data_IF_583000746673
#
_entry.id   IF_583000746673
#
_cell.length_a   1.000
_cell.length_b   1.000
_cell.length_c   1.000
_cell.angle_alpha   90.00
_cell.angle_beta   90.00
_cell.angle_gamma   90.00
#
_symmetry.space_group_name_H-M   'P 1'
#
loop_
_entity.id
_entity.type
_entity.pdbx_description
1 polymer ?
#
# COMPACT_ATOMS: atom_id res chain seq x y z
N UNK A 1 4.10 13.97 36.55
CA UNK A 1 2.56 13.55 36.87
C UNK A 1 2.13 13.23 34.93
N UNK A 2 2.84 11.98 34.17
CA UNK A 2 2.56 11.68 33.32
C UNK A 2 1.21 12.23 33.05
N UNK A 3 0.71 13.07 31.67
CA UNK A 3 -0.37 13.24 31.41
C UNK A 3 -0.63 11.93 30.23
N UNK A 4 -1.74 10.69 30.75
CA UNK A 4 -2.11 10.23 30.12
C UNK A 4 -3.10 10.21 28.88
N UNK A 5 -2.10 11.00 27.88
CA UNK A 5 -3.52 10.70 26.57
C UNK A 5 -4.20 9.75 26.47
N UNK A 6 -5.98 10.23 26.84
CA UNK A 6 -6.71 9.30 25.79
C UNK A 6 -7.05 9.15 24.59
N UNK A 7 -6.58 7.91 24.01
CA UNK A 7 -6.04 7.73 22.58
C UNK A 7 -7.25 6.81 22.49
N UNK A 8 -8.20 7.17 22.10
CA UNK A 8 -9.27 6.36 21.19
C UNK A 8 -8.92 5.99 19.58
N UNK A 9 -9.35 4.98 19.27
CA UNK A 9 -9.18 4.35 17.58
C UNK A 9 -10.16 3.87 17.36
N UNK A 10 -10.69 4.04 16.02
CA UNK A 10 -12.03 3.67 16.08
C UNK A 10 -11.65 3.26 14.49
N UNK A 11 -11.98 1.67 14.31
CA UNK A 11 -11.77 0.88 13.30
C UNK A 11 -13.02 1.46 12.33
N UNK A 12 -12.36 2.04 11.11
CA UNK A 12 -13.31 2.87 10.36
C UNK A 12 -13.72 1.67 9.36
N UNK A 13 -12.60 1.16 8.57
CA UNK A 13 -12.70 0.72 7.39
C UNK A 13 -11.96 -0.53 7.48
N UNK A 14 -12.26 -1.68 6.41
CA UNK A 14 -11.17 -2.77 6.23
C UNK A 14 -11.52 -3.13 4.93
N UNK A 15 -10.14 -3.23 4.21
CA UNK A 15 -9.79 -3.20 2.67
C UNK A 15 -9.08 -4.24 2.23
N UNK A 16 -9.48 -5.26 1.39
CA UNK A 16 -9.22 -5.79 0.96
C UNK A 16 -8.08 -5.49 -0.06
N UNK A 17 -6.63 -5.84 0.07
CA UNK A 17 -5.72 -4.75 -1.06
C UNK A 17 -5.17 -5.98 -2.16
N UNK A 18 -5.18 -6.81 -1.42
CA UNK A 18 -4.75 -8.58 -2.46
C UNK A 18 -5.11 -9.41 -2.04
N UNK A 19 -5.57 -10.40 -2.91
CA UNK A 19 -6.08 -12.01 -2.60
C UNK A 19 -5.19 -12.83 -3.52
N UNK A 20 -4.84 -13.82 -3.38
CA UNK A 20 -4.07 -14.77 -4.34
C UNK A 20 -4.07 -16.17 -3.76
N UNK A 21 -4.02 -17.41 -5.02
CA UNK A 21 -5.13 -18.33 -4.96
C UNK A 21 -2.97 -19.11 -5.40
N UNK A 22 -2.82 -19.86 -4.25
CA UNK A 22 -1.97 -20.90 -4.73
C UNK A 22 -1.82 -22.32 -5.73
N UNK A 23 -1.52 -22.84 -6.47
CA UNK A 23 -1.52 -24.14 -7.49
C UNK A 23 -0.48 -24.46 -7.89
N UNK A 24 -0.44 -25.72 -7.67
CA UNK A 24 0.79 -26.45 -8.22
C UNK A 24 1.49 -26.33 -9.21
N UNK A 25 0.06 -26.44 -9.87
CA UNK A 25 1.08 -25.72 -11.44
C UNK A 25 1.39 -24.65 -11.92
N UNK A 26 1.19 -23.99 -10.87
CA UNK A 26 2.21 -22.41 -10.76
C UNK A 26 3.18 -21.96 -10.08
N UNK A 27 4.58 -23.23 -9.61
CA UNK A 27 5.66 -23.35 -9.12
C UNK A 27 6.47 -22.00 -8.80
N UNK A 28 5.69 -20.57 -9.44
CA UNK A 28 6.26 -19.76 -8.85
C UNK A 28 5.63 -18.60 -7.59
N UNK A 29 4.89 -19.78 -6.87
CA UNK A 29 4.59 -19.23 -5.25
C UNK A 29 5.57 -19.43 -4.69
N UNK A 30 6.75 -18.14 -5.34
CA UNK A 30 7.77 -18.02 -3.73
C UNK A 30 7.35 -17.83 -2.54
N UNK A 31 8.74 -18.18 -1.76
CA UNK A 31 8.89 -17.48 -0.98
C UNK A 31 8.55 -15.75 -0.79
N UNK A 32 7.70 -15.41 0.15
CA UNK A 32 7.40 -14.21 0.09
C UNK A 32 8.03 -13.41 1.21
N UNK A 33 8.58 -11.92 0.74
CA UNK A 33 9.03 -11.21 1.57
C UNK A 33 8.82 -11.32 3.34
N UNK A 34 9.95 -11.45 3.98
CA UNK A 34 10.24 -11.57 5.52
C UNK A 34 9.33 -13.22 5.73
N UNK A 35 8.54 -13.91 4.98
CA UNK A 35 8.16 -15.25 5.23
C UNK A 35 8.94 -16.92 4.49
N UNK A 36 10.38 -16.60 4.99
CA UNK A 36 10.93 -17.34 4.10
C UNK A 36 10.89 -18.56 4.70
N UNK A 37 10.30 -19.75 4.40
CA UNK A 37 10.38 -20.99 4.71
C UNK A 37 11.84 -21.91 4.31
N UNK A 38 12.91 -21.52 5.31
CA UNK A 38 13.65 -22.91 5.34
C UNK A 38 12.79 -24.02 5.67
N UNK A 39 12.57 -24.78 4.72
CA UNK A 39 11.95 -26.11 4.87
C UNK A 39 12.93 -26.92 6.17
N UNK A 40 12.44 -26.84 7.43
CA UNK A 40 12.64 -27.59 8.10
C UNK A 40 11.64 -28.93 8.72
N UNK A 41 12.11 -29.96 8.51
CA UNK A 41 11.92 -31.46 8.74
C UNK A 41 10.43 -32.01 9.55
N UNK A 42 10.45 -30.19 10.61
CA UNK A 42 9.89 -30.50 12.13
C UNK A 42 8.35 -29.94 12.34
N UNK A 43 7.25 -30.54 12.91
CA UNK A 43 6.34 -30.47 13.07
C UNK A 43 5.44 -28.85 13.27
N UNK A 44 6.40 -27.93 13.63
CA UNK A 44 6.36 -26.93 14.70
C UNK A 44 6.20 -25.16 13.61
N UNK A 45 6.01 -25.35 12.45
CA UNK A 45 5.15 -24.52 11.58
C UNK A 45 4.01 -23.87 12.12
N UNK A 46 3.63 -22.89 12.42
CA UNK A 46 2.05 -22.41 12.29
C UNK A 46 1.29 -22.42 11.28
N UNK A 47 0.25 -22.91 10.94
CA UNK A 47 -0.96 -22.88 10.40
C UNK A 47 -0.81 -21.84 9.48
N UNK A 48 -1.42 -21.10 10.01
CA UNK A 48 -0.95 -19.81 9.48
C UNK A 48 0.74 -18.74 9.93
N UNK A 49 0.89 -17.98 9.01
CA UNK A 49 2.10 -17.23 8.77
C UNK A 49 1.16 -15.93 8.64
N UNK A 50 1.55 -15.11 9.63
CA UNK A 50 1.05 -13.57 9.88
C UNK A 50 2.49 -12.84 9.81
N UNK A 51 2.16 -11.42 8.95
CA UNK A 51 2.88 -10.26 9.04
C UNK A 51 2.25 -9.15 9.47
N UNK A 52 2.67 -8.15 10.04
CA UNK A 52 1.80 -6.87 9.73
C UNK A 52 3.26 -5.74 9.18
N UNK A 53 2.63 -4.44 8.55
CA UNK A 53 2.94 -3.18 8.70
C UNK A 53 2.34 -2.74 8.87
N UNK A 54 2.61 -1.15 8.73
CA UNK A 54 1.92 0.18 9.07
C UNK A 54 2.35 0.98 7.63
N UNK A 55 1.15 2.30 8.06
CA UNK A 55 1.16 3.61 7.74
C UNK A 55 0.76 4.75 8.55
N UNK A 56 1.11 5.92 8.14
CA UNK A 56 -0.48 6.56 8.52
C UNK A 56 -0.19 8.36 7.87
N UNK A 57 -1.46 8.77 7.52
CA UNK A 57 -1.48 10.02 6.94
C UNK A 57 -1.35 10.83 7.82
N UNK A 58 -0.44 11.80 7.37
CA UNK A 58 0.00 13.26 7.81
C UNK A 58 -0.58 14.12 6.52
N UNK A 59 -1.86 14.77 7.44
CA UNK A 59 -2.51 15.50 6.54
C UNK A 59 -2.89 16.45 7.31
N UNK A 60 -3.15 17.70 6.72
CA UNK A 60 -3.28 19.20 7.47
C UNK A 60 -4.70 18.99 7.47
N UNK A 61 -5.01 17.79 7.55
CA UNK A 61 -6.67 17.82 8.45
C UNK A 61 -6.71 17.33 9.33
N UNK A 62 -7.67 17.85 10.64
CA UNK A 62 -8.08 17.71 12.04
C UNK A 62 -8.18 16.41 12.13
N UNK A 63 -8.28 15.08 11.39
CA UNK A 63 -8.30 14.31 11.41
C UNK A 63 -6.89 13.24 11.04
N UNK A 64 -6.70 12.31 12.20
CA UNK A 64 -5.36 11.45 11.59
C UNK A 64 -5.82 10.35 11.58
N UNK A 65 -5.29 9.21 10.55
CA UNK A 65 -5.49 7.84 10.12
C UNK A 65 -4.18 7.27 10.26
N UNK A 66 -3.95 5.94 10.84
CA UNK A 66 -3.12 5.47 11.13
C UNK A 66 -3.76 3.66 10.39
N UNK A 67 -2.71 3.08 9.89
CA UNK A 67 -3.00 2.38 8.95
C UNK A 67 -2.49 1.19 9.05
N UNK A 68 -3.04 -0.46 9.71
CA UNK A 68 -2.20 -1.74 10.02
C UNK A 68 -2.80 -2.68 9.05
N UNK A 69 -1.29 -2.90 8.09
CA UNK A 69 -1.71 -3.89 7.08
C UNK A 69 -1.13 -5.18 7.38
N UNK A 70 -2.22 -6.12 7.65
CA UNK A 70 -2.19 -7.58 8.11
C UNK A 70 -2.11 -8.23 7.03
N UNK A 71 -1.47 -9.40 6.94
CA UNK A 71 -0.81 -10.61 5.72
C UNK A 71 -1.13 -11.99 6.67
N UNK A 72 -2.07 -12.71 5.94
CA UNK A 72 -2.61 -13.98 6.49
C UNK A 72 -2.14 -14.70 4.94
N UNK A 73 -1.29 -15.69 5.41
CA UNK A 73 -0.86 -16.88 4.64
C UNK A 73 -1.10 -18.42 5.20
N UNK A 74 -1.51 -18.71 4.41
CA UNK A 74 -1.56 -20.36 4.47
C UNK A 74 -0.92 -21.06 3.79
N UNK A 75 0.48 -21.70 3.86
CA UNK A 75 1.36 -22.56 3.23
C UNK A 75 0.44 -23.84 1.85
N UNK A 76 0.91 -22.87 0.59
CA UNK A 76 0.10 -24.27 -0.28
C UNK A 76 -1.56 -23.65 -0.81
N UNK A 77 -1.81 -22.99 -0.10
CA UNK A 77 -3.60 -22.21 -0.50
C UNK A 77 -3.50 -21.31 -1.05
N UNK A 78 -3.21 -19.94 -0.37
CA UNK A 78 -2.96 -18.95 -0.85
C UNK A 78 -2.70 -17.79 0.59
N UNK A 79 -2.82 -16.45 0.15
CA UNK A 79 -2.69 -15.72 0.77
C UNK A 79 -3.20 -14.36 0.64
N UNK A 80 -3.54 -13.51 1.85
CA UNK A 80 -4.20 -12.56 1.77
C UNK A 80 -3.80 -11.58 2.66
N UNK A 81 -3.34 -10.31 1.75
CA UNK A 81 -3.31 -8.82 2.72
C UNK A 81 -4.31 -8.08 2.67
N UNK A 82 -4.92 -7.50 3.95
CA UNK A 82 -5.80 -6.63 4.31
C UNK A 82 -4.98 -5.37 5.01
N UNK A 83 -5.73 -4.25 4.50
CA UNK A 83 -5.82 -3.31 5.79
C UNK A 83 -6.79 -2.70 6.38
N UNK A 84 -6.89 -2.39 8.17
CA UNK A 84 -7.54 -1.74 8.80
C UNK A 84 -6.95 -0.10 8.75
N UNK A 85 -8.28 0.33 8.67
CA UNK A 85 -8.33 1.91 9.08
C UNK A 85 -8.56 2.31 10.18
N UNK A 86 -7.69 2.71 10.96
CA UNK A 86 -8.09 3.44 12.24
C UNK A 86 -8.26 5.11 12.66
N UNK A 87 -9.09 5.83 12.44
CA UNK A 87 -9.61 7.44 12.26
C UNK A 87 -9.44 8.01 14.08
N UNK A 88 -8.79 8.70 14.40
CA UNK A 88 -8.59 9.50 15.51
C UNK A 88 -8.91 10.57 15.38
N UNK A 89 -9.96 11.30 16.17
CA UNK A 89 -9.83 12.49 16.44
C UNK A 89 -9.11 13.24 16.88
N UNK A 90 -8.93 14.92 16.57
CA UNK A 90 -8.24 15.92 16.74
C UNK A 90 -7.86 15.97 18.34
N UNK A 91 -6.74 15.33 18.80
CA UNK A 91 -5.95 15.22 19.99
C UNK A 91 -4.64 16.59 20.39
N UNK A 92 -5.06 17.45 21.20
CA UNK A 92 -3.63 18.65 21.38
C UNK A 92 -2.78 17.64 21.74
N UNK A 93 -1.76 18.04 20.77
CA UNK A 93 0.17 18.26 21.51
C UNK A 93 -0.11 16.20 20.99
N UNK A 94 -0.69 16.22 20.38
CA UNK A 94 -0.63 14.77 19.53
C UNK A 94 0.77 14.60 18.84
N UNK A 95 1.48 13.44 19.17
CA UNK A 95 2.71 12.92 18.44
C UNK A 95 2.32 11.63 17.97
N UNK A 96 3.18 11.10 16.87
CA UNK A 96 3.10 9.51 16.69
C UNK A 96 3.36 8.43 16.90
N UNK A 97 4.45 8.84 18.77
CA UNK A 97 4.88 8.56 19.05
C UNK A 97 4.25 7.48 20.36
N UNK A 98 3.07 8.10 20.55
CA UNK A 98 1.97 8.09 21.55
C UNK A 98 0.99 6.97 21.02
N UNK A 99 1.06 6.52 19.93
CA UNK A 99 0.55 5.41 18.71
C UNK A 99 1.82 3.79 19.21
N UNK A 100 2.92 4.23 18.68
CA UNK A 100 4.18 3.51 18.59
C UNK A 100 4.35 3.01 20.89
N UNK A 101 3.20 3.18 21.23
CA UNK A 101 3.68 2.83 22.49
C UNK A 101 3.12 1.06 22.99
N UNK A 102 3.69 0.34 23.33
CA UNK A 102 3.44 -1.12 23.30
C UNK A 102 2.29 -1.59 23.32
N UNK A 103 1.93 -1.16 24.91
CA UNK A 103 0.10 -1.27 25.35
C UNK A 103 -1.35 -0.78 23.94
N UNK A 104 -0.34 0.18 23.27
CA UNK A 104 -1.47 0.58 22.26
C UNK A 104 -1.35 0.42 20.85
N UNK A 105 -0.30 -0.06 20.31
CA UNK A 105 0.11 -0.22 19.22
C UNK A 105 -0.42 -2.08 18.95
N UNK A 106 -0.47 -2.75 19.91
CA UNK A 106 -0.41 -4.30 20.36
C UNK A 106 -1.97 -4.39 20.40
N UNK A 107 -2.95 -3.79 20.35
CA UNK A 107 -4.59 -3.77 20.11
C UNK A 107 -4.62 -3.69 18.73
N UNK A 108 -4.22 -2.69 18.11
CA UNK A 108 -4.42 -2.37 16.71
C UNK A 108 -3.41 -3.33 15.92
N UNK A 109 -2.73 -3.72 16.25
CA UNK A 109 -1.80 -4.87 15.59
C UNK A 109 -3.22 -6.50 15.61
N UNK A 110 -3.57 -6.48 17.06
CA UNK A 110 -4.31 -8.14 17.30
C UNK A 110 -5.61 -7.67 16.57
N UNK A 111 -6.06 -6.50 16.37
CA UNK A 111 -7.88 -6.62 16.02
C UNK A 111 -7.52 -6.51 14.15
N UNK A 112 -6.49 -6.00 13.60
CA UNK A 112 -5.94 -5.83 11.84
C UNK A 112 -6.21 -7.58 11.47
N UNK A 113 -4.90 -8.51 13.07
CA UNK A 113 -4.81 -9.95 12.42
C UNK A 113 -5.78 -10.64 12.60
N UNK A 114 -6.71 -10.75 13.69
CA UNK A 114 -7.88 -11.35 13.60
C UNK A 114 -8.85 -11.12 12.55
N UNK A 115 -9.18 -9.85 11.90
CA UNK A 115 -9.71 -9.41 11.04
C UNK A 115 -9.07 -9.78 9.63
N UNK A 116 -7.92 -9.94 9.21
CA UNK A 116 -6.87 -10.42 8.74
C UNK A 116 -7.52 -12.31 8.30
N UNK A 117 -7.42 -12.81 9.49
CA UNK A 117 -7.68 -13.95 9.41
C UNK A 117 -9.05 -14.16 9.02
N UNK A 118 -10.31 -13.68 9.42
CA UNK A 118 -11.73 -13.62 9.49
C UNK A 118 -12.17 -13.30 7.88
N UNK A 119 -11.36 -12.32 7.16
CA UNK A 119 -11.51 -12.27 5.42
C UNK A 119 -10.62 -13.56 5.26
N UNK A 120 -9.61 -14.17 5.45
CA UNK A 120 -8.87 -15.23 4.76
C UNK A 120 -9.74 -16.28 4.28
N UNK A 121 -10.15 -16.37 5.64
CA UNK A 121 -11.36 -17.60 5.39
C UNK A 121 -12.70 -17.19 4.45
N UNK A 122 -13.01 -16.12 4.53
CA UNK A 122 -13.92 -16.07 3.30
C UNK A 122 -13.72 -15.67 2.27
N UNK A 123 -12.46 -14.95 1.35
CA UNK A 123 -12.11 -14.85 0.52
C UNK A 123 -11.89 -16.49 -0.35
N UNK A 124 -10.82 -17.10 0.79
CA UNK A 124 -10.90 -18.84 0.23
C UNK A 124 -11.86 -19.64 -0.38
N UNK A 125 -13.43 -19.72 0.90
CA UNK A 125 -14.61 -19.97 0.63
C UNK A 125 -15.17 -19.46 -1.04
N UNK A 126 -15.06 -17.69 -1.09
CA UNK A 126 -15.65 -17.35 -2.31
C UNK A 126 -14.92 -17.34 -3.65
N UNK A 127 -13.53 -18.34 -3.35
CA UNK A 127 -12.57 -18.23 -4.69
C UNK A 127 -12.67 -20.01 -4.86
N UNK A 128 -13.28 -20.88 -4.14
CA UNK A 128 -12.92 -22.60 -4.36
C UNK A 128 -11.93 -22.65 -3.66
N UNK A 129 -11.13 -22.09 -3.16
CA UNK A 129 -10.09 -23.10 -2.06
C UNK A 129 -10.65 -24.01 -0.60
N UNK A 130 -10.13 -25.56 -0.87
CA UNK A 130 -10.58 -25.65 -0.10
C UNK A 130 -9.78 -25.83 0.97
N UNK A 131 -9.80 -25.48 2.12
CA UNK A 131 -8.84 -25.72 3.43
C UNK A 131 -9.32 -26.90 4.34
N UNK A 132 -8.29 -27.04 4.80
CA UNK A 132 -8.58 -27.95 6.02
C UNK A 132 -9.43 -28.08 6.70
N UNK A 133 -10.20 -29.17 7.18
CA UNK A 133 -11.12 -28.85 8.10
C UNK A 133 -10.86 -28.10 9.25
N UNK A 134 -10.07 -28.54 9.99
CA UNK A 134 -9.51 -28.20 11.10
C UNK A 134 -9.37 -26.44 11.27
N UNK A 135 -9.10 -25.82 10.30
CA UNK A 135 -9.22 -24.33 9.73
C UNK A 135 -10.66 -23.96 10.00
N UNK A 136 -11.69 -24.61 9.07
CA UNK A 136 -12.70 -24.02 8.68
C UNK A 136 -13.44 -24.48 9.89
N UNK A 137 -13.44 -25.33 11.38
CA UNK A 137 -14.36 -25.70 12.19
C UNK A 137 -13.70 -25.18 13.81
N UNK A 138 -12.86 -24.10 13.67
CA UNK A 138 -12.05 -22.99 14.43
C UNK A 138 -11.70 -22.31 14.02
N UNK A 139 -11.84 -20.95 14.66
CA UNK A 139 -11.49 -19.99 14.61
C UNK A 139 -9.83 -19.95 14.37
N UNK A 140 -9.30 -19.35 13.66
CA UNK A 140 -7.72 -18.99 13.75
C UNK A 140 -7.27 -18.31 15.31
N UNK A 141 -6.46 -18.61 15.83
CA UNK A 141 -5.75 -18.00 16.56
C UNK A 141 -4.45 -17.80 16.90
N UNK A 142 -3.80 -16.83 16.54
CA UNK A 142 -1.99 -16.45 16.66
C UNK A 142 -1.68 -16.33 18.25
N UNK A 143 -0.79 -17.14 18.51
CA UNK A 143 -0.28 -16.92 20.11
C UNK A 143 -0.16 -15.58 20.42
N UNK A 144 0.27 -15.14 21.62
CA UNK A 144 -0.14 -13.99 22.13
C UNK A 144 1.57 -13.51 22.10
N UNK A 145 2.39 -13.77 21.80
CA UNK A 145 3.99 -13.92 22.24
C UNK A 145 4.15 -13.74 20.55
N UNK A 146 3.79 -14.02 19.24
CA UNK A 146 3.32 -13.44 17.98
C UNK A 146 3.41 -12.38 17.84
N UNK A 147 1.89 -11.79 18.25
CA UNK A 147 1.42 -10.57 18.27
C UNK A 147 3.00 -10.08 18.67
N UNK A 148 3.25 -9.93 20.52
CA UNK A 148 4.15 -9.01 20.94
C UNK A 148 5.09 -8.97 20.22
N UNK A 149 5.51 -10.03 19.73
CA UNK A 149 6.87 -9.84 18.65
C UNK A 149 6.71 -9.10 17.55
N UNK A 150 5.61 -9.45 16.64
CA UNK A 150 5.31 -8.35 15.35
C UNK A 150 5.33 -6.82 15.92
N UNK A 151 4.26 -6.65 17.23
CA UNK A 151 4.33 -5.36 17.56
C UNK A 151 5.50 -4.34 17.79
N UNK A 152 6.40 -5.47 18.94
CA UNK A 152 7.24 -4.81 18.82
C UNK A 152 8.36 -4.44 17.69
N UNK A 153 8.38 -5.30 16.66
CA UNK A 153 9.20 -5.30 15.87
C UNK A 153 8.56 -3.80 14.38
N UNK A 154 7.29 -3.61 14.85
CA UNK A 154 6.70 -2.27 14.09
C UNK A 154 6.91 -1.13 15.03
N UNK A 155 7.15 -1.19 16.15
CA UNK A 155 7.57 0.14 17.22
C UNK A 155 9.29 0.36 17.08
N UNK A 156 9.93 -0.46 16.34
CA UNK A 156 11.36 -0.60 16.16
C UNK A 156 11.71 0.18 14.96
N UNK A 157 10.76 -0.52 14.05
CA UNK A 157 10.73 0.02 12.51
C UNK A 157 10.69 1.80 12.68
N UNK A 158 9.52 2.17 13.48
CA UNK A 158 8.86 3.63 13.63
C UNK A 158 10.08 4.09 14.54
N UNK A 159 10.78 4.24 15.63
CA UNK A 159 11.82 4.51 16.24
C UNK A 159 13.26 4.24 15.54
N UNK A 160 13.61 3.71 14.77
CA UNK A 160 15.00 3.33 13.90
C UNK A 160 14.96 4.04 12.89
N UNK A 161 13.93 3.63 12.20
CA UNK A 161 14.05 4.43 10.66
C UNK A 161 12.83 5.13 10.32
N UNK A 162 11.76 5.10 10.73
CA UNK A 162 10.16 5.78 9.94
C UNK A 162 10.63 7.75 10.65
N UNK A 163 10.70 7.56 12.31
CA UNK A 163 10.73 8.69 12.43
C UNK A 163 12.01 9.61 12.63
N UNK A 164 12.99 9.11 12.00
CA UNK A 164 14.44 10.02 12.30
C UNK A 164 14.15 10.22 10.00
N UNK A 165 13.83 9.56 9.48
CA UNK A 165 13.35 10.05 7.95
C UNK A 165 12.48 11.16 7.80
N UNK A 166 11.04 11.21 8.67
CA UNK A 166 10.29 12.26 9.13
C UNK A 166 10.43 13.05 9.52
N UNK A 167 11.31 13.11 10.07
CA UNK A 167 12.47 14.43 10.91
C UNK A 167 13.15 15.20 10.08
N UNK A 168 14.10 14.19 9.39
CA UNK A 168 15.06 14.82 8.49
C UNK A 168 14.10 15.33 6.91
N UNK A 169 13.10 14.84 6.42
CA UNK A 169 12.38 15.21 5.50
C UNK A 169 11.36 16.42 5.71
N UNK A 170 11.04 16.71 7.04
CA UNK A 170 9.85 17.34 7.99
C UNK A 170 9.64 19.04 7.31
N UNK A 171 10.71 19.76 6.43
CA UNK A 171 10.21 21.09 5.38
C UNK A 171 9.91 20.61 4.00
N UNK A 172 9.97 19.38 3.14
CA UNK A 172 9.77 18.71 2.37
C UNK A 172 9.02 18.18 2.24
N UNK A 173 8.13 17.81 3.30
CA UNK A 173 6.74 17.17 4.08
C UNK A 173 6.04 18.62 3.75
N UNK A 174 6.59 19.44 4.69
CA UNK A 174 5.13 20.64 5.42
C UNK A 174 5.54 22.10 3.86
N UNK A 175 6.42 21.76 3.15
CA UNK A 175 6.67 23.02 2.39
C UNK A 175 5.83 23.16 0.64
N UNK A 176 5.49 21.50 0.13
CA UNK A 176 5.23 21.26 -1.44
C UNK A 176 3.86 20.52 -1.05
N UNK A 177 2.39 20.98 -1.32
CA UNK A 177 1.32 20.24 -1.48
C UNK A 177 0.42 20.50 -2.50
N UNK A 178 0.70 19.58 -3.77
CA UNK A 178 -0.38 20.30 -4.81
C UNK A 178 -1.99 19.49 -4.32
N UNK A 179 -2.88 20.77 -4.22
CA UNK A 179 -3.82 20.20 -4.79
C UNK A 179 -5.01 19.74 -6.01
N UNK A 180 -5.34 18.33 -5.85
CA UNK A 180 -6.06 17.94 -7.07
C UNK A 180 -7.40 18.27 -7.47
N UNK A 181 -7.65 18.76 -8.08
CA UNK A 181 -9.14 18.75 -8.28
C UNK A 181 -9.88 17.87 -8.87
N UNK A 182 -11.05 17.48 -8.36
CA UNK A 182 -12.03 16.31 -9.14
C UNK A 182 -12.59 16.68 -11.02
N UNK A 183 -11.32 16.88 -11.09
CA UNK A 183 -11.02 17.06 -12.85
C UNK A 183 -11.41 15.48 -14.06
N UNK A 184 -11.94 15.42 -14.52
CA UNK A 184 -12.07 14.66 -15.60
C UNK A 184 -10.86 14.29 -15.70
N UNK A 185 -9.61 14.54 -15.95
CA UNK A 185 -8.26 14.86 -16.57
C UNK A 185 -7.43 14.43 -15.07
N UNK A 186 -7.60 14.53 -14.34
CA UNK A 186 -7.03 13.87 -12.67
C UNK A 186 -7.51 12.67 -12.63
N UNK A 187 -9.01 12.62 -12.73
CA UNK A 187 -9.42 11.43 -12.34
C UNK A 187 -9.03 10.42 -13.41
N UNK A 188 -8.93 10.40 -14.75
CA UNK A 188 -8.66 9.92 -16.03
C UNK A 188 -7.57 9.09 -15.34
N UNK A 189 -6.10 10.02 -15.17
CA UNK A 189 -4.91 10.34 -15.03
C UNK A 189 -4.50 8.70 -13.77
N UNK A 190 -5.33 9.31 -12.74
CA UNK A 190 -5.09 8.36 -11.22
C UNK A 190 -5.52 7.66 -11.67
N UNK A 191 -6.76 7.19 -12.07
CA UNK A 191 -7.80 5.72 -12.14
C UNK A 191 -6.46 4.97 -13.19
N UNK A 192 -6.07 5.33 -14.03
CA UNK A 192 -5.75 4.07 -15.33
C UNK A 192 -4.17 3.78 -14.47
N UNK A 193 -3.53 5.17 -13.97
CA UNK A 193 -1.91 4.51 -13.78
C UNK A 193 -2.37 3.26 -12.33
N UNK A 194 -3.10 3.47 -11.61
CA UNK A 194 -3.13 2.60 -9.99
C UNK A 194 -3.71 1.53 -10.77
N UNK A 195 -4.93 1.40 -12.20
CA UNK A 195 -5.35 0.23 -12.10
C UNK A 195 -4.29 -0.54 -12.81
N UNK A 196 -3.56 0.18 -13.74
CA UNK A 196 -2.44 -0.48 -14.42
C UNK A 196 -1.19 -1.50 -13.81
N UNK A 197 -0.93 -0.57 -12.55
CA UNK A 197 -0.04 -1.00 -11.14
C UNK A 197 -0.52 -2.25 -10.86
N UNK A 198 -1.94 -1.99 -10.40
CA UNK A 198 -2.70 -3.23 -10.09
C UNK A 198 -2.48 -4.62 -10.67
N UNK A 199 -2.52 -4.08 -11.55
CA UNK A 199 -3.26 -5.53 -12.94
C UNK A 199 -1.27 -6.26 -12.89
N UNK A 200 -0.61 -5.10 -13.17
CA UNK A 200 1.40 -5.67 -13.11
C UNK A 200 1.53 -6.24 -11.77
N UNK A 201 0.90 -5.71 -10.65
CA UNK A 201 1.48 -6.00 -9.38
C UNK A 201 1.06 -7.17 -9.08
N UNK A 202 -0.76 -7.31 -8.84
CA UNK A 202 -1.29 -7.91 -8.34
C UNK A 202 -2.06 -9.20 -9.13
N UNK A 203 -3.20 -9.13 -9.92
CA UNK A 203 -3.89 -8.92 -10.76
C UNK A 203 -3.04 -10.35 -12.40
N UNK A 204 -2.91 -9.73 -12.95
CA UNK A 204 -2.59 -10.25 -14.44
C UNK A 204 -1.45 -11.07 -14.50
N UNK A 205 -1.96 -12.60 -14.61
CA UNK A 205 -0.72 -13.94 -14.90
C UNK A 205 0.23 -13.80 -15.58
N UNK A 206 -0.12 -12.62 -16.91
CA UNK A 206 1.12 -12.38 -18.25
C UNK A 206 2.30 -11.66 -17.73
N UNK A 207 2.44 -10.81 -16.29
CA UNK A 207 3.58 -10.36 -15.74
C UNK A 207 4.39 -11.27 -14.55
N UNK A 208 5.12 -10.71 -14.41
CA UNK A 208 6.27 -11.79 -13.09
C UNK A 208 5.81 -10.68 -11.78
N UNK A 209 4.58 -11.23 -11.04
CA UNK A 209 3.69 -9.99 -10.75
C UNK A 209 5.00 -10.20 -8.79
N UNK A 210 5.67 -11.02 -8.92
CA UNK A 210 6.28 -11.20 -7.66
C UNK A 210 7.99 -10.17 -8.04
N UNK A 211 8.53 -10.55 -9.20
CA UNK A 211 9.75 -9.69 -9.54
C UNK A 211 9.37 -8.17 -9.81
N UNK A 212 8.00 -7.77 -10.13
CA UNK A 212 7.61 -6.29 -10.02
C UNK A 212 7.58 -6.05 -8.63
N UNK A 213 6.65 -6.38 -7.75
CA UNK A 213 6.53 -6.10 -6.60
C UNK A 213 8.04 -6.22 -5.80
N UNK A 214 8.61 -7.45 -5.69
CA UNK A 214 9.99 -7.00 -5.36
C UNK A 214 10.75 -5.49 -5.68
N UNK A 215 10.77 -5.29 -7.09
CA UNK A 215 11.76 -4.43 -7.45
C UNK A 215 10.63 -2.64 -7.56
N UNK A 216 9.60 -3.35 -7.49
CA UNK A 216 8.68 -2.04 -7.33
C UNK A 216 9.18 -1.18 -6.07
N UNK A 217 8.72 -2.21 -4.67
CA UNK A 217 8.31 -1.89 -3.81
C UNK A 217 10.26 -1.62 -2.96
N UNK A 218 11.26 -2.09 -3.36
CA UNK A 218 12.11 -1.97 -3.33
C UNK A 218 12.33 0.12 -3.53
N UNK A 219 11.52 0.43 -4.09
CA UNK A 219 11.68 2.28 -4.34
C UNK A 219 10.34 2.50 -3.95
N UNK A 220 9.20 2.21 -3.85
CA UNK A 220 7.95 3.06 -3.59
C UNK A 220 7.19 2.10 -2.01
N UNK A 221 8.06 2.20 -0.63
CA UNK A 221 7.66 1.62 -0.06
C UNK A 221 5.94 0.88 -0.01
N UNK A 222 5.50 -0.12 0.43
CA UNK A 222 4.78 -0.81 -0.32
C UNK A 222 3.13 -0.15 1.03
N UNK A 223 3.77 -0.22 1.89
CA UNK A 223 2.46 0.55 2.87
C UNK A 223 1.91 1.86 2.02
N UNK A 224 2.94 2.57 1.75
CA UNK A 224 2.95 3.61 1.07
C UNK A 224 1.97 3.88 -0.27
N UNK A 225 2.24 2.81 -0.77
CA UNK A 225 1.57 2.95 -2.32
C UNK A 225 0.50 2.67 -2.43
N UNK A 226 -0.59 2.08 -0.83
CA UNK A 226 -1.84 1.45 -0.52
C UNK A 226 -2.36 3.03 0.34
N UNK A 227 -1.46 3.48 0.75
CA UNK A 227 -1.94 4.68 1.73
C UNK A 227 -2.31 5.91 0.11
N UNK A 228 -1.30 6.21 -0.75
CA UNK A 228 -1.41 7.26 -1.65
C UNK A 228 -2.67 6.33 -2.11
N UNK A 229 -3.03 5.51 -2.83
CA UNK A 229 -3.73 4.60 -3.34
C UNK A 229 -5.30 5.12 -2.98
N UNK A 230 -5.50 5.02 -1.49
CA UNK A 230 -6.59 5.11 -0.98
C UNK A 230 -6.93 7.00 -0.77
N UNK A 231 -5.96 7.62 -0.61
CA UNK A 231 -6.10 9.28 -0.73
C UNK A 231 -6.56 9.00 -2.22
N UNK A 232 -5.78 8.34 -3.07
CA UNK A 232 -6.13 9.17 -4.80
C UNK A 232 -7.44 8.33 -5.12
N UNK A 233 -8.23 7.31 -4.62
CA UNK A 233 -9.14 7.09 -5.30
C UNK A 233 -9.95 7.90 -4.78
N UNK A 234 -10.71 8.54 -3.79
CA UNK A 234 -11.22 9.17 -3.54
C UNK A 234 -11.67 10.88 -4.31
N UNK A 235 -10.83 10.84 -5.20
CA UNK A 235 -11.02 12.27 -5.71
C UNK A 235 -11.87 11.95 -6.88
N UNK A 236 -12.65 11.06 -7.12
CA UNK A 236 -14.12 11.31 -7.95
C UNK A 236 -14.80 12.08 -7.25
N UNK A 237 -14.86 12.07 -5.75
CA UNK A 237 -15.62 12.06 -4.45
C UNK A 237 -15.67 14.01 -4.22
N UNK A 238 -14.52 14.17 -4.15
CA UNK A 238 -13.44 15.68 -3.54
C UNK A 238 -12.06 15.67 -3.84
N UNK A 239 -12.04 16.73 -3.69
CA UNK A 239 -10.49 17.38 -3.92
C UNK A 239 -9.42 16.67 -2.79
N UNK A 240 -8.18 16.45 -3.57
CA UNK A 240 -7.25 16.05 -2.75
C UNK A 240 -6.06 16.12 -2.32
N UNK A 241 -5.02 16.49 -1.31
CA UNK A 241 -4.24 17.22 -1.25
C UNK A 241 -2.65 16.45 -1.10
N UNK A 242 -1.78 15.98 -2.20
CA UNK A 242 -0.87 15.55 -1.87
C UNK A 242 0.39 16.22 -1.61
N UNK A 243 1.41 15.57 -0.70
CA UNK A 243 2.66 16.01 -0.20
C UNK A 243 3.73 15.84 -1.41
N UNK A 244 4.61 16.62 -1.36
CA UNK A 244 6.00 16.34 -2.34
C UNK A 244 6.42 14.66 -2.20
N UNK A 245 6.13 13.72 -1.32
CA UNK A 245 6.59 12.33 -1.08
C UNK A 245 5.39 11.83 -1.96
N UNK A 246 4.35 12.10 -1.98
CA UNK A 246 3.24 11.29 -2.08
C UNK A 246 3.48 11.70 -3.92
N UNK A 247 3.42 12.84 -4.28
CA UNK A 247 3.72 13.17 -5.46
C UNK A 247 4.80 12.38 -6.26
N UNK A 248 6.25 12.21 -5.67
CA UNK A 248 7.18 11.35 -5.94
C UNK A 248 6.81 9.52 -6.77
N UNK A 249 6.23 9.27 -5.69
CA UNK A 249 6.29 8.14 -5.49
C UNK A 249 4.49 7.84 -6.43
N UNK A 250 3.84 8.70 -7.06
CA UNK A 250 2.35 8.78 -7.56
C UNK A 250 3.02 8.72 -9.37
N UNK A 251 4.43 9.67 -9.47
CA UNK A 251 5.38 10.21 -10.82
C UNK A 251 5.94 8.90 -10.88
N UNK A 252 6.52 8.24 -10.09
CA UNK A 252 7.43 6.67 -10.55
C UNK A 252 6.15 5.67 -10.55
N UNK A 253 5.08 5.88 -10.02
CA UNK A 253 3.98 4.53 -10.21
C UNK A 253 3.26 4.87 -11.85
N UNK A 254 3.06 6.52 -12.36
CA UNK A 254 2.95 6.57 -13.38
C UNK A 254 3.87 5.96 -14.53
N UNK A 255 4.84 6.33 -14.25
CA UNK A 255 5.92 6.13 -15.07
C UNK A 255 6.47 4.59 -15.21
N UNK A 256 6.37 3.66 -14.26
CA UNK A 256 6.11 2.06 -14.73
C UNK A 256 4.75 1.67 -15.22
N UNK A 257 3.70 2.46 -14.82
CA UNK A 257 2.43 1.97 -15.84
C UNK A 257 2.62 2.73 -17.53
N UNK A 258 3.45 3.42 -17.70
CA UNK A 258 3.30 3.90 -19.07
C UNK A 258 4.14 2.80 -19.16
N UNK A 259 5.30 2.54 -18.92
CA UNK A 259 6.22 1.49 -19.61
C UNK A 259 5.61 0.45 -19.61
N UNK A 260 4.80 -0.25 -18.60
CA UNK A 260 3.91 -1.54 -18.88
C UNK A 260 2.69 -1.13 -20.22
N UNK A 261 2.27 -0.60 -20.26
CA UNK A 261 1.20 -0.42 -21.17
C UNK A 261 1.86 -0.05 -22.78
N UNK A 262 3.03 0.58 -22.94
CA UNK A 262 3.58 0.57 -23.73
C UNK A 262 4.32 -0.50 -24.43
N UNK A 263 4.76 -1.13 -23.11
CA UNK A 263 5.97 -2.60 -23.79
C UNK A 263 5.15 -3.64 -24.13
N UNK A 264 6.27 -4.65 -24.41
CA UNK A 264 5.79 -5.47 -25.40
C UNK A 264 4.57 -6.66 -24.66
N UNK A 265 4.26 -6.57 -23.58
CA UNK A 265 2.75 -6.87 -22.78
C UNK A 265 1.64 -5.93 -22.89
N UNK A 266 1.92 -4.94 -23.38
CA UNK A 266 0.31 -3.82 -23.15
C UNK A 266 -0.71 -4.55 -23.81
N UNK A 267 -0.44 -5.74 -24.60
CA UNK A 267 -1.93 -5.97 -25.10
C UNK A 267 -3.07 -6.73 -24.21
N UNK A 268 -2.13 -7.38 -23.27
CA UNK A 268 -3.02 -7.53 -22.04
C UNK A 268 -3.58 -6.97 -20.81
N UNK A 269 -2.73 -5.35 -20.76
CA UNK A 269 -3.50 -4.68 -20.23
C UNK A 269 -4.17 -3.77 -21.03
N UNK A 270 -4.40 -3.67 -22.39
CA UNK A 270 -5.61 -3.20 -23.40
C UNK A 270 -7.12 -4.22 -22.91
N UNK A 271 -6.92 -4.87 -23.09
CA UNK A 271 -7.98 -5.74 -22.96
C UNK A 271 -8.61 -5.70 -21.64
N UNK A 272 -8.02 -5.60 -20.31
CA UNK A 272 -8.37 -4.63 -19.14
C UNK A 272 -8.63 -3.66 -18.95
N UNK A 273 -8.10 -2.42 -19.65
CA UNK A 273 -8.58 -1.26 -19.94
C UNK A 273 -9.91 -1.28 -20.47
N UNK A 274 -10.50 -1.74 -21.80
CA UNK A 274 -11.66 -1.61 -22.47
C UNK A 274 -12.85 -2.09 -21.38
N UNK A 275 -12.20 -3.11 -20.98
CA UNK A 275 -13.43 -3.66 -20.04
C UNK A 275 -14.08 -2.81 -18.82
N UNK A 276 -13.18 -2.02 -17.99
CA UNK A 276 -13.62 -1.28 -17.42
C UNK A 276 -13.67 0.43 -18.11
N UNK A 277 -14.21 0.09 -19.04
CA UNK A 277 -14.72 1.76 -19.96
C UNK A 277 -13.18 2.68 -20.09
N UNK A 278 -11.95 2.27 -20.48
CA UNK A 278 -11.23 3.19 -20.50
C UNK A 278 -10.83 2.87 -21.99
N UNK A 279 -11.65 3.76 -23.00
CA UNK A 279 -11.62 3.50 -24.25
C UNK A 279 -10.89 3.84 -24.85
N UNK A 280 -10.59 3.95 -26.14
CA UNK A 280 -9.35 4.84 -27.07
C UNK A 280 -8.94 5.94 -26.73
N UNK A 281 -10.11 6.93 -27.06
CA UNK A 281 -10.26 8.54 -26.49
C UNK A 281 -9.53 8.64 -24.77
N UNK A 282 -9.78 7.87 -24.46
CA UNK A 282 -9.83 8.15 -22.94
C UNK A 282 -8.08 7.52 -22.71
N UNK A 283 -7.94 6.53 -22.89
CA UNK A 283 -6.42 5.93 -22.84
C UNK A 283 -5.44 6.99 -23.68
N UNK A 284 -5.95 7.87 -24.93
CA UNK A 284 -5.13 8.71 -25.20
C UNK A 284 -5.27 9.92 -24.44
N UNK A 285 -5.92 10.55 -23.67
CA UNK A 285 -5.58 11.75 -22.62
C UNK A 285 -4.77 11.22 -22.03
N UNK A 286 -4.66 9.89 -21.18
CA UNK A 286 -3.56 9.41 -20.68
C UNK A 286 -2.27 9.36 -20.69
N UNK A 287 -2.38 8.76 -22.46
CA UNK A 287 -0.91 8.63 -22.74
C UNK A 287 -0.37 9.86 -23.19
N UNK A 288 -1.49 10.93 -23.27
CA UNK A 288 -0.66 12.09 -23.72
C UNK A 288 -0.09 12.90 -22.69
N UNK A 289 -0.99 12.66 -21.20
CA UNK A 289 -0.54 13.09 -20.06
C UNK A 289 0.54 12.73 -19.53
N UNK A 290 0.44 12.01 -19.54
CA UNK A 290 1.39 11.12 -18.69
C UNK A 290 2.85 10.88 -18.99
N UNK A 291 2.68 11.01 -20.41
CA UNK A 291 4.15 10.95 -21.50
C UNK A 291 4.74 12.73 -20.65
N UNK A 292 3.42 13.85 -21.34
CA UNK A 292 4.37 15.12 -21.13
C UNK A 292 5.08 14.77 -19.75
N UNK A 293 4.37 14.78 -18.58
CA UNK A 293 4.74 14.49 -17.42
C UNK A 293 6.14 13.68 -16.77
N UNK A 294 6.48 12.47 -17.83
CA UNK A 294 7.83 11.91 -17.84
C UNK A 294 8.42 12.72 -18.56
N UNK A 295 8.39 13.10 -19.89
CA UNK A 295 9.47 14.47 -20.30
C UNK A 295 9.93 15.40 -19.48
N UNK A 296 8.68 16.08 -18.47
CA UNK A 296 8.56 16.96 -17.66
C UNK A 296 9.85 16.45 -16.41
N UNK A 297 9.52 15.43 -15.79
CA UNK A 297 10.44 14.54 -14.59
C UNK A 297 11.65 14.46 -15.65
N UNK A 298 11.95 13.87 -16.63
CA UNK A 298 13.36 13.77 -17.32
C UNK A 298 14.40 15.22 -17.44
N UNK A 299 13.27 16.04 -18.17
CA UNK A 299 14.03 17.62 -18.17
C UNK A 299 14.51 18.52 -16.87
N UNK A 300 13.49 17.97 -16.24
CA UNK A 300 13.49 18.71 -14.45
C UNK A 300 15.04 17.95 -13.64
N UNK A 301 15.56 16.10 -13.80
CA UNK A 301 16.38 15.78 -13.12
C UNK A 301 17.80 15.90 -13.91
N UNK A 302 17.30 16.35 -15.83
CA UNK A 302 19.16 17.04 -15.83
C UNK A 302 19.09 18.06 -15.53
N UNK A 303 17.99 19.22 -15.61
CA UNK A 303 18.23 20.43 -14.99
C UNK A 303 18.91 21.05 -13.63
N UNK A 304 18.23 19.82 -12.49
CA UNK A 304 18.74 19.74 -11.32
C UNK A 304 20.43 19.56 -11.03
N UNK A 305 20.80 18.44 -11.99
CA UNK A 305 21.89 17.59 -12.28
C UNK A 305 22.60 18.93 -12.68
N UNK A 306 22.63 20.03 -13.62
CA UNK A 306 23.04 20.96 -14.11
C UNK A 306 22.87 22.29 -13.13
N UNK A 307 22.04 22.27 -12.26
CA UNK A 307 21.84 23.97 -11.55
C UNK A 307 21.96 23.82 -9.96
N UNK A 308 22.11 22.60 -9.32
CA UNK A 308 22.01 22.21 -7.86
C UNK A 308 21.08 22.82 -7.08
N UNK A 309 19.68 23.20 -7.67
CA UNK A 309 18.47 24.25 -7.17
C UNK A 309 17.84 23.11 -7.05
N UNK A 310 16.80 23.28 -5.72
CA UNK A 310 15.81 22.40 -5.12
C UNK A 310 14.34 22.85 -6.32
N UNK A 311 13.38 21.86 -6.62
CA UNK A 311 12.45 21.97 -7.76
C UNK A 311 11.64 22.76 -7.37
N UNK A 312 11.09 23.49 -7.98
CA UNK A 312 9.32 24.29 -7.61
C UNK A 312 8.85 23.42 -9.19
N UNK A 313 7.45 22.63 -8.36
CA UNK A 313 6.05 21.95 -8.74
C UNK A 313 5.44 22.83 -9.29
N UNK A 314 5.12 24.25 -8.76
CA UNK A 314 4.23 25.13 -9.26
C UNK A 314 3.91 25.85 -10.44
N UNK A 315 5.21 25.79 -10.93
CA UNK A 315 5.26 26.71 -12.19
C UNK A 315 4.81 25.41 -13.53
N UNK A 316 4.60 24.49 -13.44
CA UNK A 316 4.70 23.17 -14.18
C UNK A 316 3.22 22.89 -14.66
N UNK A 317 2.54 23.06 -13.91
CA UNK A 317 1.06 22.39 -13.84
C UNK A 317 -0.01 23.62 -13.59
N UNK A 318 0.61 24.58 -14.22
CA UNK A 318 0.07 26.39 -14.68
C UNK A 318 -0.55 26.43 -16.25
#
# INVERSE_FOLDING_TARGET
MEKTLDITFDLFKIDILWFEKFSPENPDVENFVGMNVDEPEDSDIPMFMVTCAYDFSISDTQIREFYVDAYAKLPQYAILKIRAHYRMEEIPDFEWDDVFMPGRLRVLVENAIQNGLYHFIKQCAARGVKLPSEIVEHEPEIPADEIDKLTANLIADYFDHRKPFLEANAEAIAMHAITLPPSQNWIVTINLTLMIMEEVLFHNLHFNRRLNREKFFDIVPESFFYSLRNKCIVLSQQEITLNQLEIHYFLIAQDCALQMAMGEKGDFLNEVMVSRGFVADVQKIWYTGAAKLVELCRGTVQDSIESQEKFDWYKMLS
#
